data_IF_704408444550
#
_entry.id   IF_704408444550
#
_cell.length_a   1.000
_cell.length_b   1.000
_cell.length_c   1.000
_cell.angle_alpha   90.00
_cell.angle_beta   90.00
_cell.angle_gamma   90.00
#
_symmetry.space_group_name_H-M   'P 1'
#
loop_
_entity.id
_entity.type
_entity.pdbx_description
1 polymer ?
#
# COMPACT_ATOMS: atom_id res chain seq x y z
N UNK A 1 -34.10 -7.51 20.87
CA UNK A 1 -32.32 -6.70 21.61
C UNK A 1 -31.74 -6.88 20.07
N UNK A 2 -31.50 -6.10 19.29
CA UNK A 2 -30.51 -5.88 17.98
C UNK A 2 -28.75 -5.89 18.63
N UNK A 3 -28.53 -6.75 17.67
CA UNK A 3 -26.96 -7.41 18.21
C UNK A 3 -25.91 -6.30 18.08
N UNK A 4 -25.13 -5.23 19.13
CA UNK A 4 -24.20 -4.57 18.80
C UNK A 4 -23.42 -4.94 17.93
N UNK A 5 -22.83 -4.41 17.07
CA UNK A 5 -21.89 -4.54 16.33
C UNK A 5 -20.76 -4.31 16.64
N UNK A 6 -19.97 -5.97 16.38
CA UNK A 6 -18.68 -6.36 16.54
C UNK A 6 -17.78 -6.30 15.25
N UNK A 7 -16.30 -5.47 15.81
CA UNK A 7 -15.39 -5.24 14.96
C UNK A 7 -13.70 -6.12 15.61
N UNK A 8 -13.11 -7.14 14.87
CA UNK A 8 -12.04 -7.40 14.73
C UNK A 8 -11.24 -5.74 14.64
N UNK A 9 -10.22 -6.10 14.75
CA UNK A 9 -8.59 -5.09 14.50
C UNK A 9 -7.76 -6.14 14.62
N UNK A 10 -7.14 -6.29 13.53
CA UNK A 10 -6.29 -7.11 13.11
C UNK A 10 -4.97 -6.39 13.03
N UNK A 11 -4.03 -6.85 13.63
CA UNK A 11 -2.53 -5.84 14.18
C UNK A 11 -0.99 -6.78 14.53
N UNK A 12 -0.22 -6.43 14.06
CA UNK A 12 1.18 -7.24 14.27
C UNK A 12 1.75 -6.05 15.45
N UNK A 13 1.14 -5.28 15.70
CA UNK A 13 2.03 -4.28 16.75
C UNK A 13 1.58 -2.76 16.80
N UNK A 14 1.12 -2.36 18.42
CA UNK A 14 -0.01 -1.04 18.34
C UNK A 14 1.42 0.38 18.48
N UNK A 15 1.19 0.46 17.06
CA UNK A 15 1.44 1.98 16.22
C UNK A 15 0.92 3.19 17.51
N UNK A 16 0.94 4.39 16.63
CA UNK A 16 0.06 5.35 16.87
C UNK A 16 -0.80 5.41 16.15
N UNK A 17 -0.79 4.75 14.86
CA UNK A 17 -2.06 4.76 14.24
C UNK A 17 -3.41 3.80 14.64
N UNK A 18 -2.98 2.69 14.97
CA UNK A 18 -3.95 1.57 15.77
C UNK A 18 -4.61 2.19 17.20
N UNK A 19 -3.81 2.78 18.27
CA UNK A 19 -3.97 3.47 19.26
C UNK A 19 -5.09 4.53 18.87
N UNK A 20 -5.37 5.25 17.64
CA UNK A 20 -5.93 6.66 17.20
C UNK A 20 -7.36 5.38 16.63
N UNK A 21 -7.23 4.85 16.01
CA UNK A 21 -8.24 3.81 15.44
C UNK A 21 -8.99 2.89 16.81
N UNK A 22 -8.11 2.51 17.80
CA UNK A 22 -9.07 2.08 19.06
C UNK A 22 -9.44 3.04 19.55
N UNK A 23 -8.89 4.33 19.94
CA UNK A 23 -9.72 5.40 20.19
C UNK A 23 -11.06 5.76 20.02
N UNK A 24 -11.19 5.72 18.21
CA UNK A 24 -12.20 6.48 17.66
C UNK A 24 -13.62 4.81 17.68
N UNK A 25 -13.01 4.01 18.05
CA UNK A 25 -13.86 2.74 17.95
C UNK A 25 -14.83 3.34 19.65
N UNK A 26 -14.31 3.30 20.47
CA UNK A 26 -14.54 3.93 22.10
C UNK A 26 -15.14 4.48 22.13
N UNK A 27 -14.75 5.93 20.85
CA UNK A 27 -15.34 7.02 21.40
C UNK A 27 -17.10 6.68 20.27
N UNK A 28 -16.82 6.15 19.14
CA UNK A 28 -18.34 5.59 18.84
C UNK A 28 -18.72 4.59 19.34
N UNK A 29 -18.54 3.65 20.58
CA UNK A 29 -19.06 3.20 21.44
C UNK A 29 -19.42 1.86 20.29
N UNK A 30 -18.34 1.65 20.01
CA UNK A 30 -18.24 0.24 18.98
C UNK A 30 -17.45 -0.64 19.64
N UNK A 31 -18.20 -1.94 19.31
CA UNK A 31 -17.59 -2.86 20.35
C UNK A 31 -16.54 -3.83 19.44
N UNK A 32 -15.29 -4.13 20.47
CA UNK A 32 -14.50 -4.51 19.11
C UNK A 32 -13.31 -5.28 19.96
N UNK A 33 -12.86 -6.00 18.99
CA UNK A 33 -11.82 -7.04 19.67
C UNK A 33 -10.74 -6.87 18.93
N UNK A 34 -9.35 -6.99 19.68
CA UNK A 34 -7.83 -6.94 19.32
C UNK A 34 -7.14 -8.06 19.13
N UNK A 35 -6.79 -8.28 17.94
CA UNK A 35 -6.45 -9.24 17.37
C UNK A 35 -4.78 -9.45 17.03
N UNK A 36 -3.77 -10.01 17.66
CA UNK A 36 -2.83 -9.82 17.70
C UNK A 36 -2.47 -11.15 16.31
N UNK A 37 -2.07 -10.84 15.29
CA UNK A 37 -1.45 -11.63 14.14
C UNK A 37 -0.76 -12.98 14.78
N UNK A 38 0.12 -12.46 15.99
CA UNK A 38 1.05 -13.30 16.33
C UNK A 38 0.71 -14.58 16.69
N UNK A 39 -0.22 -13.84 17.67
CA UNK A 39 -0.95 -15.05 18.96
C UNK A 39 -2.60 -15.49 18.13
N UNK A 40 -3.26 -15.25 17.28
CA UNK A 40 -3.90 -15.64 16.64
C UNK A 40 -3.93 -17.50 15.72
N UNK A 41 -4.46 -18.25 15.61
CA UNK A 41 -4.94 -19.05 14.82
C UNK A 41 -6.41 -19.49 14.57
N UNK A 42 -5.98 -19.97 12.70
CA UNK A 42 -6.81 -20.36 12.34
C UNK A 42 -7.98 -21.33 12.10
N UNK A 43 -8.32 -22.24 12.98
CA UNK A 43 -9.28 -23.90 12.49
C UNK A 43 -9.90 -23.64 11.54
N UNK A 44 -9.40 -24.65 10.27
CA UNK A 44 -9.55 -24.40 9.09
C UNK A 44 -11.35 -24.88 8.63
N UNK A 45 -11.09 -25.97 9.95
CA UNK A 45 -13.05 -26.76 10.43
C UNK A 45 -13.15 -26.37 11.00
N UNK A 46 -13.36 -25.08 11.58
CA UNK A 46 -14.16 -23.80 12.38
C UNK A 46 -14.32 -22.55 12.44
N UNK A 47 -14.99 -22.58 11.25
CA UNK A 47 -14.85 -20.62 11.60
C UNK A 47 -15.73 -20.00 11.86
N UNK A 48 -16.49 -20.45 12.97
CA UNK A 48 -17.77 -19.86 14.21
C UNK A 48 -16.93 -18.55 15.11
N UNK A 49 -15.68 -19.27 15.35
CA UNK A 49 -14.88 -18.00 15.82
C UNK A 49 -14.59 -16.97 15.55
N UNK A 50 -14.72 -16.78 14.23
CA UNK A 50 -14.25 -15.88 13.50
C UNK A 50 -15.89 -15.27 12.59
N UNK A 51 -16.34 -15.58 12.63
CA UNK A 51 -18.00 -15.25 12.05
C UNK A 51 -18.78 -14.77 13.30
N UNK A 52 -17.91 -14.24 14.05
CA UNK A 52 -18.57 -13.74 15.56
C UNK A 52 -18.47 -11.95 15.57
N UNK A 53 -17.54 -11.73 14.45
CA UNK A 53 -17.08 -10.30 14.01
C UNK A 53 -18.07 -9.72 12.33
N UNK A 54 -18.57 -8.96 12.37
CA UNK A 54 -19.65 -8.13 11.67
C UNK A 54 -18.33 -8.09 10.38
N UNK A 55 -17.30 -7.21 10.52
CA UNK A 55 -15.84 -6.63 9.88
C UNK A 55 -14.52 -7.26 10.56
N UNK A 56 -13.50 -7.01 9.78
CA UNK A 56 -12.25 -7.23 10.27
C UNK A 56 -11.47 -6.29 9.46
N UNK A 57 -10.93 -5.45 10.69
CA UNK A 57 -9.79 -4.44 10.06
C UNK A 57 -8.66 -4.57 10.23
N UNK A 58 -7.79 -4.97 9.13
CA UNK A 58 -6.50 -5.22 8.91
C UNK A 58 -5.83 -4.35 9.07
N UNK A 59 -4.54 -4.46 10.23
CA UNK A 59 -3.67 -3.45 10.01
C UNK A 59 -2.50 -4.01 10.71
N UNK A 60 -1.92 -4.95 9.69
CA UNK A 60 -0.44 -5.70 10.37
C UNK A 60 0.60 -5.57 9.16
N UNK A 61 1.57 -5.37 9.85
CA UNK A 61 2.79 -4.93 9.59
C UNK A 61 3.71 -6.00 8.77
N UNK A 62 2.82 -7.10 9.10
CA UNK A 62 3.50 -8.79 8.31
C UNK A 62 2.69 -8.69 6.65
N UNK A 63 2.86 -8.45 5.47
CA UNK A 63 2.20 -8.51 4.30
C UNK A 63 1.72 -10.14 4.09
N UNK A 64 2.43 -11.07 4.37
CA UNK A 64 2.01 -12.37 4.29
C UNK A 64 0.90 -12.61 5.67
N UNK A 65 1.48 -12.27 6.70
CA UNK A 65 -0.05 -12.57 8.10
C UNK A 65 -0.69 -12.06 7.54
N UNK A 66 -0.97 -10.33 7.20
CA UNK A 66 -2.31 -9.75 7.05
C UNK A 66 -3.04 -10.66 5.69
N UNK A 67 -2.36 -10.70 4.18
CA UNK A 67 -2.97 -11.70 3.23
C UNK A 67 -3.44 -13.05 3.92
N UNK A 68 -3.07 -13.38 4.30
CA UNK A 68 -3.60 -14.60 4.84
C UNK A 68 -4.10 -14.83 5.27
N UNK A 69 -4.68 -14.11 6.63
CA UNK A 69 -5.61 -14.08 7.36
C UNK A 69 -6.66 -13.00 6.80
N UNK A 70 -6.95 -12.24 5.87
CA UNK A 70 -7.73 -11.90 4.88
C UNK A 70 -8.21 -12.71 4.19
N UNK A 71 -7.52 -13.33 3.53
CA UNK A 71 -8.08 -14.59 2.76
C UNK A 71 -8.86 -15.92 3.24
N UNK A 72 -8.43 -15.96 4.76
CA UNK A 72 -9.10 -16.99 5.55
C UNK A 72 -9.96 -16.15 6.07
N UNK A 73 -10.28 -14.96 5.98
CA UNK A 73 -11.61 -14.33 7.11
C UNK A 73 -12.60 -14.32 5.67
N UNK A 74 -11.77 -14.19 4.58
CA UNK A 74 -13.15 -13.46 3.39
C UNK A 74 -13.70 -15.07 3.00
N UNK A 75 -12.62 -16.26 2.76
CA UNK A 75 -13.42 -17.77 2.62
C UNK A 75 -14.39 -18.02 4.19
N UNK A 76 -14.10 -17.44 5.06
CA UNK A 76 -15.35 -17.94 5.97
C UNK A 76 -16.42 -17.06 5.93
N UNK A 77 -16.61 -16.13 4.99
CA UNK A 77 -17.69 -15.22 4.63
C UNK A 77 -17.62 -13.72 5.65
N UNK A 78 -16.67 -13.68 6.68
CA UNK A 78 -15.94 -12.24 6.99
C UNK A 78 -15.67 -11.27 6.03
N UNK A 79 -16.55 -9.85 6.14
CA UNK A 79 -15.76 -9.00 5.61
C UNK A 79 -14.70 -8.26 6.48
N UNK A 80 -13.68 -7.93 5.39
CA UNK A 80 -12.61 -7.27 5.68
C UNK A 80 -12.58 -6.10 5.25
N UNK A 81 -11.73 -4.89 6.09
CA UNK A 81 -10.76 -3.25 5.58
C UNK A 81 -9.74 -3.83 5.57
N UNK A 82 -8.78 -3.92 4.70
CA UNK A 82 -9.64 -3.76 3.20
C UNK A 82 -9.91 -5.53 2.89
N UNK A 83 -10.51 -5.93 1.33
CA UNK A 83 -10.46 -7.12 0.83
C UNK A 83 -8.91 -7.97 0.62
N UNK A 84 -9.20 -8.77 0.81
CA UNK A 84 -7.82 -9.98 -0.07
C UNK A 84 -7.56 -9.64 -0.72
N UNK A 85 -8.12 -9.45 -2.23
CA UNK A 85 -7.62 -9.46 -3.34
C UNK A 85 -7.09 -7.70 -3.69
N UNK A 86 -7.35 -6.88 -2.71
CA UNK A 86 -7.04 -5.51 -2.82
C UNK A 86 -5.39 -5.25 -2.13
N UNK A 87 -5.28 -6.24 -0.66
CA UNK A 87 -4.39 -6.27 -0.42
C UNK A 87 -3.30 -7.56 -0.89
N UNK A 88 -3.80 -8.22 -1.73
CA UNK A 88 -2.71 -9.05 -3.00
C UNK A 88 -2.61 -8.48 -3.91
N UNK A 89 -3.03 -7.35 -4.25
CA UNK A 89 -2.94 -6.48 -5.69
C UNK A 89 -1.58 -5.43 -5.15
N UNK A 90 -2.18 -4.86 -3.80
CA UNK A 90 -1.71 -3.63 -3.32
C UNK A 90 -0.11 -4.07 -2.76
N UNK A 91 -0.12 -5.09 -2.11
CA UNK A 91 1.21 -6.06 -1.18
C UNK A 91 2.06 -6.24 -2.44
N UNK A 92 2.31 -6.18 -4.06
CA UNK A 92 2.78 -6.39 -4.57
C UNK A 92 2.57 -5.47 -6.02
N UNK A 93 3.88 -4.54 -6.33
CA UNK A 93 4.03 -4.05 -7.35
C UNK A 93 4.14 -4.15 -8.39
N UNK A 94 4.11 -5.63 -9.20
CA UNK A 94 4.04 -5.98 -10.62
C UNK A 94 1.89 -6.02 -10.55
N UNK A 95 1.90 -6.98 -9.60
CA UNK A 95 0.61 -7.10 -9.61
C UNK A 95 -0.22 -5.22 -9.67
N UNK A 96 0.30 -4.71 -8.81
CA UNK A 96 -0.53 -2.83 -8.72
C UNK A 96 -0.12 -2.18 -10.73
N UNK A 97 0.97 -2.23 -10.42
CA UNK A 97 1.27 -1.96 -12.05
C UNK A 97 0.39 -2.24 -13.24
N UNK A 98 0.57 -3.98 -13.16
CA UNK A 98 -0.62 -4.70 -14.21
C UNK A 98 -2.15 -3.92 -14.34
N UNK A 99 -2.61 -4.12 -12.77
CA UNK A 99 -4.21 -3.21 -12.53
C UNK A 99 -4.03 -2.14 -13.45
N UNK A 100 -3.06 -0.78 -12.77
CA UNK A 100 -3.07 0.14 -13.18
C UNK A 100 -2.57 0.45 -14.66
N UNK A 101 -1.73 -0.57 -15.67
CA UNK A 101 -2.04 -0.58 -16.90
C UNK A 101 -2.72 -0.88 -17.92
N UNK A 102 -4.17 -2.22 -17.51
CA UNK A 102 -5.23 -2.44 -17.61
C UNK A 102 -6.18 -1.32 -17.78
N UNK A 103 -6.24 -0.72 -16.76
CA UNK A 103 -7.12 0.53 -16.86
C UNK A 103 -6.86 1.80 -17.16
N UNK A 104 -5.37 2.28 -17.83
CA UNK A 104 -5.36 3.35 -18.64
C UNK A 104 -4.96 4.49 -17.52
N UNK A 105 -4.58 4.05 -16.31
CA UNK A 105 -4.27 4.88 -15.51
C UNK A 105 -2.47 5.00 -15.54
N UNK A 106 -2.32 6.14 -15.64
CA UNK A 106 -0.53 6.97 -15.56
C UNK A 106 0.18 6.78 -14.62
N UNK A 107 1.10 5.76 -14.59
CA UNK A 107 2.39 5.12 -13.98
C UNK A 107 3.60 5.72 -14.83
N UNK A 108 4.51 5.28 -14.27
CA UNK A 108 6.14 5.32 -14.63
C UNK A 108 6.15 3.95 -15.61
N UNK A 109 6.70 3.92 -16.67
CA UNK A 109 7.13 3.21 -17.25
C UNK A 109 8.17 1.68 -16.23
N UNK A 110 7.47 1.01 -16.56
CA UNK A 110 7.85 -0.37 -15.88
C UNK A 110 7.91 -1.47 -17.20
N UNK A 111 8.93 -2.80 -16.72
CA UNK A 111 9.15 -3.85 -17.17
C UNK A 111 9.49 -5.03 -16.25
N UNK A 112 9.10 -6.13 -16.48
CA UNK A 112 9.60 -7.32 -15.54
C UNK A 112 10.26 -8.47 -16.59
N UNK A 113 11.21 -8.74 -15.81
CA UNK A 113 11.90 -9.76 -16.65
C UNK A 113 12.42 -10.91 -15.21
N UNK A 114 12.16 -12.26 -15.50
CA UNK A 114 12.19 -13.41 -15.00
C UNK A 114 13.85 -14.09 -14.96
N UNK A 115 14.79 -13.87 -15.41
CA UNK A 115 16.45 -14.24 -15.53
C UNK A 115 16.63 -12.35 -15.94
N UNK A 116 18.40 -12.92 -15.29
CA UNK A 116 19.30 -11.69 -15.21
C UNK A 116 19.70 -11.29 -16.39
N UNK A 117 19.87 -11.77 -17.65
CA UNK A 117 20.39 -11.67 -19.02
C UNK A 117 18.84 -10.48 -19.48
N UNK A 118 17.41 -11.52 -19.68
CA UNK A 118 16.14 -10.40 -19.99
C UNK A 118 16.30 -9.28 -19.19
N UNK A 119 16.88 -9.12 -17.92
CA UNK A 119 16.71 -7.75 -16.91
C UNK A 119 17.09 -6.88 -17.59
N UNK A 120 18.90 -7.06 -18.16
CA UNK A 120 19.91 -6.44 -18.74
C UNK A 120 19.26 -6.02 -19.88
N UNK A 121 18.59 -6.70 -20.42
CA UNK A 121 18.12 -6.38 -21.89
C UNK A 121 17.16 -5.21 -21.99
N UNK A 122 16.33 -5.25 -21.17
CA UNK A 122 14.82 -4.59 -20.40
C UNK A 122 15.55 -2.90 -20.16
N UNK A 123 16.70 -3.46 -18.66
CA UNK A 123 17.20 -1.91 -18.43
C UNK A 123 17.51 -1.19 -19.98
N UNK A 124 18.81 -1.98 -20.81
CA UNK A 124 19.39 -1.27 -21.69
C UNK A 124 18.81 -0.47 -22.97
N UNK A 125 17.23 -1.06 -22.94
CA UNK A 125 16.20 -0.67 -23.70
C UNK A 125 15.45 0.38 -23.05
N UNK A 126 15.35 0.36 -21.92
CA UNK A 126 15.09 1.93 -20.88
C UNK A 126 16.27 2.95 -20.89
N UNK A 127 17.39 2.71 -21.09
CA UNK A 127 18.12 3.69 -21.26
C UNK A 127 18.33 3.85 -19.25
N UNK A 128 19.87 4.55 -19.20
CA UNK A 128 20.05 4.76 -17.65
C UNK A 128 19.89 6.19 -17.53
N UNK A 129 19.48 6.60 -15.94
CA UNK A 129 19.38 5.78 -14.53
C UNK A 129 17.92 4.87 -14.95
N UNK A 130 17.96 3.08 -14.24
CA UNK A 130 16.79 2.89 -13.98
C UNK A 130 16.52 2.40 -12.52
N UNK A 131 15.40 2.20 -11.91
CA UNK A 131 15.14 1.92 -10.89
C UNK A 131 14.62 0.27 -10.84
N UNK A 132 16.08 -0.67 -9.58
CA UNK A 132 15.02 -1.83 -9.44
C UNK A 132 14.78 -1.91 -7.97
N UNK A 133 13.51 -2.78 -8.08
CA UNK A 133 12.77 -2.41 -7.05
C UNK A 133 12.50 -3.85 -6.64
N UNK A 134 11.89 -4.55 -5.17
CA UNK A 134 11.47 -6.17 -5.07
C UNK A 134 10.21 -5.99 -5.46
N UNK A 135 9.58 -6.84 -6.36
CA UNK A 135 7.71 -7.03 -6.37
C UNK A 135 7.31 -6.72 -4.45
N UNK A 136 7.60 -7.46 -3.96
CA UNK A 136 6.63 -7.53 -2.32
C UNK A 136 8.08 -6.54 -1.54
N UNK A 137 7.23 -5.72 -0.91
CA UNK A 137 8.76 -4.74 0.62
C UNK A 137 8.05 -3.58 0.71
N UNK A 138 8.10 -3.33 1.68
CA UNK A 138 7.83 -1.60 2.03
C UNK A 138 8.90 -0.64 2.63
N UNK A 139 8.97 0.27 2.98
CA UNK A 139 9.83 1.38 3.45
C UNK A 139 11.26 1.75 2.45
N UNK A 140 10.81 1.90 0.70
CA UNK A 140 11.89 2.03 0.58
C UNK A 140 13.35 0.82 0.51
N UNK A 141 12.69 -0.31 0.92
CA UNK A 141 13.72 -1.36 1.15
C UNK A 141 14.42 -1.90 -0.03
N UNK A 142 15.27 -2.00 -0.45
CA UNK A 142 16.23 -2.46 -1.22
C UNK A 142 16.27 -2.12 -2.82
N UNK A 143 15.80 -1.00 -2.52
CA UNK A 143 15.68 -0.01 -3.99
C UNK A 143 17.27 -0.12 -4.82
N UNK A 144 17.68 -0.29 -5.34
CA UNK A 144 18.56 0.62 -6.25
C UNK A 144 18.60 0.88 -7.61
N UNK A 145 18.71 2.23 -7.71
CA UNK A 145 19.24 2.88 -8.20
C UNK A 145 20.27 2.61 -9.29
N UNK A 146 19.80 1.90 -10.50
CA UNK A 146 21.43 1.84 -11.61
C UNK A 146 21.43 2.77 -12.31
N UNK A 147 22.71 3.10 -12.53
CA UNK A 147 23.57 4.51 -13.35
C UNK A 147 23.99 3.74 -14.46
N UNK A 148 24.44 2.82 -14.99
CA UNK A 148 25.25 1.93 -15.76
C UNK A 148 25.14 0.98 -15.84
N UNK A 149 25.76 0.30 -16.66
CA UNK A 149 25.81 -1.38 -16.89
C UNK A 149 26.65 -2.20 -16.25
N UNK A 150 27.70 -1.53 -15.45
CA UNK A 150 28.58 -2.34 -14.77
C UNK A 150 27.64 -2.23 -13.50
N UNK A 151 26.69 -1.41 -12.39
CA UNK A 151 26.03 -1.76 -11.99
C UNK A 151 24.94 -2.29 -12.25
N UNK A 152 24.32 -2.36 -13.19
CA UNK A 152 22.78 -3.55 -13.43
C UNK A 152 23.06 -4.76 -13.82
N UNK A 153 24.69 -5.32 -14.08
CA UNK A 153 25.22 -6.44 -13.96
C UNK A 153 25.42 -7.14 -12.46
N UNK A 154 26.27 -5.86 -11.58
CA UNK A 154 26.25 -6.73 -10.73
C UNK A 154 25.10 -6.47 -9.26
N UNK A 155 23.86 -5.97 -9.48
CA UNK A 155 23.07 -5.78 -8.68
C UNK A 155 21.92 -7.35 -9.65
N UNK A 156 21.68 -7.40 -10.58
CA UNK A 156 21.33 -8.56 -10.65
C UNK A 156 21.70 -9.61 -10.38
N UNK A 157 23.14 -9.95 -10.18
CA UNK A 157 24.01 -11.22 -9.92
C UNK A 157 23.63 -11.41 -8.91
N UNK A 158 23.88 -9.92 -7.75
CA UNK A 158 23.32 -10.05 -6.31
C UNK A 158 21.46 -10.74 -6.25
N UNK A 159 20.84 -10.17 -7.04
CA UNK A 159 19.20 -10.45 -6.58
C UNK A 159 19.24 -12.41 -7.16
N UNK A 160 19.49 -12.77 -7.95
CA UNK A 160 19.97 -13.89 -8.46
C UNK A 160 20.66 -15.05 -7.68
N UNK A 161 22.07 -14.89 -7.01
CA UNK A 161 22.44 -15.62 -6.31
C UNK A 161 22.07 -15.48 -4.76
N UNK A 162 22.43 -14.26 -4.40
CA UNK A 162 21.74 -14.18 -2.77
C UNK A 162 20.09 -14.34 -2.16
N UNK A 163 19.37 -14.13 -3.47
CA UNK A 163 17.79 -13.74 -2.93
C UNK A 163 17.13 -14.72 -2.78
N UNK A 164 15.78 -14.32 -2.11
CA UNK A 164 15.15 -15.57 -2.31
C UNK A 164 14.47 -15.77 -3.76
N UNK A 165 13.50 -16.93 -3.44
CA UNK A 165 12.22 -17.24 -4.77
C UNK A 165 11.48 -15.82 -4.62
N UNK A 166 11.19 -14.89 -4.17
CA UNK A 166 10.89 -13.85 -4.82
C UNK A 166 11.77 -12.55 -5.22
N UNK A 167 12.84 -13.00 -5.69
CA UNK A 167 14.17 -11.91 -6.00
C UNK A 167 14.41 -12.36 -7.24
N UNK A 168 14.01 -13.72 -7.88
CA UNK A 168 14.13 -13.66 -9.29
C UNK A 168 13.30 -13.50 -10.12
N UNK A 169 12.15 -12.16 -9.35
CA UNK A 169 11.06 -11.08 -10.59
C UNK A 169 12.05 -10.12 -10.25
N UNK A 170 12.65 -9.56 -11.39
CA UNK A 170 13.32 -8.26 -11.55
C UNK A 170 12.03 -7.69 -12.29
N UNK A 171 11.72 -6.52 -11.33
CA UNK A 171 10.88 -5.39 -11.64
C UNK A 171 11.61 -4.29 -11.67
N UNK A 172 11.44 -3.77 -13.04
CA UNK A 172 12.27 -2.35 -13.42
C UNK A 172 11.35 -1.39 -13.86
N UNK A 173 12.10 0.05 -13.17
CA UNK A 173 10.93 1.05 -13.45
C UNK A 173 11.87 2.20 -13.78
N UNK A 174 11.69 3.05 -14.88
CA UNK A 174 11.98 4.44 -15.11
C UNK A 174 12.55 5.13 -13.91
N UNK A 175 13.69 5.62 -14.04
CA UNK A 175 13.85 6.83 -12.86
C UNK A 175 13.42 8.04 -13.42
N UNK A 176 12.42 8.37 -12.35
CA UNK A 176 11.74 9.86 -12.58
C UNK A 176 12.67 11.09 -11.85
N UNK A 177 13.35 12.13 -12.56
CA UNK A 177 13.52 13.33 -11.96
C UNK A 177 12.87 14.08 -11.27
N UNK A 178 12.47 13.64 -9.92
CA UNK A 178 11.30 14.57 -9.39
C UNK A 178 11.80 15.59 -8.86
N UNK A 179 10.70 16.86 -8.25
CA UNK A 179 11.53 18.33 -7.34
C UNK A 179 11.60 17.90 -6.13
N UNK A 180 11.93 17.23 -5.82
CA UNK A 180 12.81 16.59 -4.69
C UNK A 180 11.87 16.08 -3.04
N UNK A 181 10.47 15.77 -3.92
CA UNK A 181 9.01 15.52 -3.36
C UNK A 181 8.58 14.83 -4.48
N UNK A 182 7.62 13.87 -3.69
CA UNK A 182 6.06 13.05 -3.85
C UNK A 182 5.10 13.30 -3.42
N UNK A 183 3.95 13.05 -3.94
CA UNK A 183 2.49 12.98 -3.14
C UNK A 183 2.12 11.85 -2.35
N UNK A 184 1.73 11.91 -1.46
CA UNK A 184 1.07 10.79 -0.67
C UNK A 184 -0.63 11.16 -0.33
N UNK A 185 -1.46 10.62 -1.06
CA UNK A 185 -2.84 11.09 -1.02
C UNK A 185 -3.28 9.59 -0.56
N UNK A 186 -4.67 10.17 0.68
CA UNK A 186 -5.26 9.15 1.36
C UNK A 186 -6.83 8.80 0.53
N UNK A 187 -7.25 7.94 -0.07
CA UNK A 187 -8.50 7.41 -0.72
C UNK A 187 -9.08 6.97 0.36
N UNK A 188 -10.64 6.72 0.82
CA UNK A 188 -11.42 6.31 1.78
C UNK A 188 -12.71 6.37 1.00
N UNK A 189 -12.71 4.58 0.15
CA UNK A 189 -13.91 4.15 -0.81
C UNK A 189 -13.68 5.26 -1.41
N UNK A 190 -15.06 6.20 -2.13
CA UNK A 190 -15.15 6.89 -3.28
C UNK A 190 -14.32 8.19 -3.11
N UNK A 191 -13.75 9.02 -1.74
CA UNK A 191 -12.85 10.00 -2.07
C UNK A 191 -11.66 10.30 -1.50
N UNK A 192 -11.42 11.45 -1.94
CA UNK A 192 -10.03 11.48 -2.03
C UNK A 192 -9.84 12.50 -0.13
N UNK A 193 -9.10 11.83 0.70
CA UNK A 193 -9.73 12.64 2.13
C UNK A 193 -8.76 13.59 2.23
N UNK A 194 -7.44 13.63 2.03
CA UNK A 194 -6.32 14.42 1.95
C UNK A 194 -5.22 13.83 1.27
N UNK A 195 -4.21 14.75 1.55
CA UNK A 195 -3.06 14.80 0.44
C UNK A 195 -1.71 15.58 1.21
N UNK A 196 -0.60 14.92 1.30
CA UNK A 196 1.06 15.40 1.75
C UNK A 196 1.62 15.46 0.91
N UNK A 197 2.68 16.28 0.73
CA UNK A 197 3.60 16.45 -0.12
C UNK A 197 4.88 15.85 0.83
N UNK A 198 5.48 14.69 0.54
CA UNK A 198 7.10 14.68 1.36
C UNK A 198 8.19 15.00 0.55
N UNK A 199 9.03 16.17 1.23
CA UNK A 199 9.90 16.50 1.08
C UNK A 199 11.50 15.41 1.24
N UNK A 200 11.73 15.49 0.58
CA UNK A 200 13.64 14.72 0.74
C UNK A 200 14.47 15.39 0.01
N UNK A 201 16.10 15.54 0.33
CA UNK A 201 17.31 15.91 -0.27
C UNK A 201 17.53 14.54 -1.01
N UNK A 202 17.19 13.27 -0.25
CA UNK A 202 17.49 11.75 -1.33
C UNK A 202 16.33 11.94 -1.98
N UNK A 203 16.78 10.73 -2.85
CA UNK A 203 15.88 10.63 -4.03
C UNK A 203 14.77 9.45 -3.77
N UNK A 204 14.80 8.84 -2.61
CA UNK A 204 13.45 8.34 -2.18
C UNK A 204 13.05 9.05 -0.80
N UNK A 205 12.01 9.58 -1.01
CA UNK A 205 11.28 10.63 0.02
C UNK A 205 9.91 9.76 1.03
N UNK A 206 10.34 8.91 1.01
CA UNK A 206 9.86 8.09 1.90
C UNK A 206 10.11 8.97 3.70
N UNK A 207 8.67 9.07 4.01
CA UNK A 207 9.16 10.10 5.62
C UNK A 207 9.53 9.01 6.45
N UNK A 208 9.56 7.50 6.69
CA UNK A 208 10.80 6.49 7.53
C UNK A 208 11.81 6.84 6.75
N UNK A 209 12.36 7.63 6.27
CA UNK A 209 14.02 8.16 6.07
C UNK A 209 13.82 9.68 6.72
N UNK A 210 13.63 9.88 6.79
CA UNK A 210 13.29 12.15 7.36
C UNK A 210 12.45 12.96 6.68
N UNK A 211 11.78 12.49 5.69
CA UNK A 211 11.14 13.05 5.11
C UNK A 211 10.21 13.90 5.82
N UNK A 212 9.97 15.53 5.77
CA UNK A 212 9.09 15.81 6.07
C UNK A 212 7.94 16.34 5.29
N UNK A 213 6.72 16.43 6.20
CA UNK A 213 5.55 16.09 5.67
C UNK A 213 4.77 17.87 5.33
N UNK A 214 4.64 17.97 4.50
CA UNK A 214 3.57 18.86 4.33
C UNK A 214 2.38 19.12 3.34
N UNK A 215 1.72 20.05 3.84
CA UNK A 215 -0.21 19.59 3.42
C UNK A 215 -0.15 20.18 1.89
N UNK A 216 -0.87 18.83 1.02
CA UNK A 216 -0.49 19.06 -0.36
C UNK A 216 -2.55 19.38 -0.78
N UNK A 217 -2.64 20.85 -1.41
CA UNK A 217 -4.08 20.67 -1.74
C UNK A 217 -4.74 19.64 -3.37
N UNK A 218 -5.75 19.19 -2.75
CA UNK A 218 -6.26 18.14 -3.38
C UNK A 218 -6.54 18.88 -4.65
N UNK A 219 -5.99 18.64 -5.85
CA UNK A 219 -6.14 19.80 -7.55
C UNK A 219 -7.58 18.91 -8.27
N UNK A 220 -8.16 19.23 -8.63
CA UNK A 220 -9.20 18.12 -9.68
C UNK A 220 -7.98 16.70 -10.82
N UNK A 221 -6.61 16.85 -10.65
CA UNK A 221 -6.02 16.31 -11.20
C UNK A 221 -5.56 14.89 -10.47
N UNK A 222 -5.14 15.31 -9.20
CA UNK A 222 -4.79 14.36 -7.77
C UNK A 222 -6.16 13.67 -7.45
N UNK A 223 -7.42 14.45 -7.35
CA UNK A 223 -8.60 13.75 -7.19
C UNK A 223 -8.47 12.41 -8.08
N UNK A 224 -9.23 12.81 -9.51
CA UNK A 224 -9.20 12.11 -10.29
C UNK A 224 -8.38 10.62 -10.45
N UNK A 225 -7.10 11.34 -10.47
CA UNK A 225 -6.03 10.38 -11.03
C UNK A 225 -6.38 8.97 -9.66
N UNK A 226 -5.97 9.81 -8.43
CA UNK A 226 -6.09 8.84 -6.97
C UNK A 226 -7.79 7.76 -7.10
N UNK A 227 -8.28 8.41 -7.54
CA UNK A 227 -10.17 7.85 -7.47
C UNK A 227 -9.68 6.30 -8.57
N UNK A 228 -9.47 6.76 -9.63
CA UNK A 228 -8.89 6.29 -10.87
C UNK A 228 -7.94 4.78 -10.34
N UNK A 229 -6.95 5.20 -9.77
CA UNK A 229 -6.16 4.10 -9.63
C UNK A 229 -6.42 3.86 -7.96
N UNK A 230 -7.38 3.98 -7.43
CA UNK A 230 -7.92 3.28 -6.05
C UNK A 230 -9.29 2.41 -6.94
N UNK A 231 -9.82 2.78 -7.67
CA UNK A 231 -10.97 1.64 -8.47
C UNK A 231 -9.91 0.73 -9.27
N UNK A 232 -8.83 0.77 -9.86
CA UNK A 232 -7.92 -0.14 -10.45
C UNK A 232 -7.47 -1.51 -9.43
N UNK A 233 -7.48 -1.05 -8.13
CA UNK A 233 -7.44 -2.39 -7.21
C UNK A 233 -8.10 -2.37 -6.64
N UNK A 234 -9.37 -2.11 -6.62
CA UNK A 234 -10.90 -2.17 -6.03
C UNK A 234 -11.21 -1.86 -4.61
N UNK A 235 -10.92 -0.82 -4.55
CA UNK A 235 -10.86 0.59 -3.89
C UNK A 235 -10.67 0.07 -2.09
N UNK A 236 -11.27 0.39 -1.32
CA UNK A 236 -11.20 0.27 0.28
C UNK A 236 -10.56 1.66 1.02
N UNK A 237 -9.81 1.71 2.28
CA UNK A 237 -8.59 2.52 2.46
C UNK A 237 -6.97 2.24 2.05
N UNK A 238 -6.56 3.09 0.98
CA UNK A 238 -5.91 3.60 0.45
C UNK A 238 -4.76 4.50 0.56
N UNK A 239 -3.53 4.66 0.61
CA UNK A 239 -2.57 5.63 0.23
C UNK A 239 -2.06 5.44 -1.30
N UNK A 240 -2.57 6.39 -1.79
CA UNK A 240 -1.72 6.51 -3.26
C UNK A 240 -0.91 7.20 -3.89
N UNK A 241 0.62 6.59 -3.73
CA UNK A 241 1.54 7.51 -3.76
C UNK A 241 1.68 8.02 -5.34
N UNK A 242 1.86 9.26 -5.80
CA UNK A 242 1.72 9.84 -7.05
C UNK A 242 3.03 10.80 -6.86
N UNK A 243 4.15 10.78 -7.93
CA UNK A 243 5.07 11.75 -8.52
C UNK A 243 4.93 12.23 -9.74
N UNK A 244 5.46 13.64 -9.63
CA UNK A 244 5.52 14.83 -10.78
C UNK A 244 6.46 14.11 -11.67
N UNK A 245 6.06 13.48 -12.71
CA UNK A 245 7.09 13.16 -13.55
C UNK A 245 6.95 14.56 -15.01
N UNK A 246 8.14 14.78 -15.40
CA UNK A 246 8.74 15.65 -16.22
C UNK A 246 8.01 15.76 -17.56
N UNK A 247 7.59 15.04 -18.16
CA UNK A 247 6.52 14.66 -19.49
C UNK A 247 5.36 14.59 -19.28
N UNK A 248 4.72 13.50 -18.54
CA UNK A 248 4.05 12.88 -17.95
C UNK A 248 2.92 13.80 -17.47
N UNK A 249 3.01 14.60 -16.58
CA UNK A 249 2.39 15.15 -15.62
C UNK A 249 2.37 13.81 -14.31
N UNK A 250 1.48 14.00 -13.58
CA UNK A 250 1.57 13.63 -12.89
C UNK A 250 1.06 11.81 -12.68
N UNK A 251 1.38 10.92 -12.58
CA UNK A 251 1.46 8.93 -12.41
C UNK A 251 1.97 8.75 -10.95
N UNK A 252 0.81 7.59 -11.12
CA UNK A 252 0.70 6.59 -9.60
C UNK A 252 1.70 5.36 -9.64
N UNK A 253 2.87 6.16 -8.55
CA UNK A 253 3.90 4.97 -8.25
C UNK A 253 4.11 3.95 -7.79
N UNK A 254 3.25 4.25 -6.77
CA UNK A 254 2.68 2.57 -5.73
C UNK A 254 1.17 3.13 -4.85
N UNK A 255 0.93 2.49 -4.38
CA UNK A 255 -0.90 1.92 -3.70
C UNK A 255 -0.28 1.16 -2.56
N UNK A 256 -0.78 1.66 -1.17
CA UNK A 256 -0.49 0.65 -0.17
C UNK A 256 -2.29 0.56 1.06
N UNK A 257 -2.16 -0.96 0.80
CA UNK A 257 -3.48 -0.95 1.30
C UNK A 257 -3.25 -1.29 2.89
N UNK A 258 -2.20 -0.91 3.73
CA UNK A 258 -2.13 -0.93 5.22
C UNK A 258 -1.08 0.39 5.47
N UNK A 259 -1.83 1.00 4.91
CA UNK A 259 -1.24 2.69 5.27
C UNK A 259 -0.78 3.12 6.55
N UNK A 260 0.55 3.69 6.88
CA UNK A 260 0.67 4.56 7.72
C UNK A 260 0.45 5.99 7.32
N UNK A 261 -0.22 6.46 8.79
CA UNK A 261 -0.88 8.05 8.64
C UNK A 261 -0.57 8.53 9.82
N UNK A 262 0.47 8.81 10.31
CA UNK A 262 0.68 9.38 11.56
C UNK A 262 1.31 10.55 11.52
N UNK A 263 1.85 10.84 10.53
CA UNK A 263 2.68 12.44 9.99
C UNK A 263 1.55 12.95 9.56
N UNK A 264 0.34 12.36 8.45
CA UNK A 264 -0.60 13.04 7.78
C UNK A 264 -1.60 13.34 8.71
N UNK A 265 -2.21 12.93 9.37
CA UNK A 265 -3.15 12.95 10.56
C UNK A 265 -2.83 14.60 11.27
N UNK A 266 -1.50 14.33 11.92
CA UNK A 266 -1.74 16.18 12.03
C UNK A 266 -1.20 17.18 11.78
N UNK A 267 -0.43 16.42 10.09
CA UNK A 267 -0.81 17.26 9.12
C UNK A 267 -1.91 18.52 8.64
N UNK A 268 -2.52 17.25 8.16
CA UNK A 268 -4.32 17.63 7.44
C UNK A 268 -4.80 17.98 8.77
N UNK A 269 -4.70 18.16 10.08
CA UNK A 269 -5.90 18.01 10.98
C UNK A 269 -7.09 17.60 10.70
N UNK A 270 -7.09 16.21 9.79
CA UNK A 270 -8.35 15.85 9.75
C UNK A 270 -8.21 14.29 10.73
N UNK A 271 -9.04 13.88 11.29
CA UNK A 271 -9.25 12.61 11.77
C UNK A 271 -9.28 11.42 11.21
N UNK A 272 -7.84 10.85 10.91
CA UNK A 272 -8.22 9.88 9.64
C UNK A 272 -8.21 8.44 10.42
N UNK A 273 -8.36 8.24 11.51
CA UNK A 273 -8.49 7.35 12.29
C UNK A 273 -10.38 6.95 12.27
N UNK A 274 -10.81 8.21 12.48
CA UNK A 274 -12.04 7.93 12.64
C UNK A 274 -13.17 7.88 11.48
N UNK A 275 -12.49 8.05 10.09
CA UNK A 275 -12.59 7.81 8.81
C UNK A 275 -12.90 6.85 8.37
N UNK A 276 -11.30 6.39 9.03
CA UNK A 276 -11.63 4.49 8.60
C UNK A 276 -12.16 3.65 9.13
N UNK A 277 -12.78 4.02 10.59
CA UNK A 277 -13.64 3.37 11.39
C UNK A 277 -14.84 3.86 11.14
N UNK A 278 -15.64 4.77 10.06
CA UNK A 278 -16.54 5.45 9.61
C UNK A 278 -16.76 4.13 8.04
N UNK A 279 -15.41 4.16 7.59
CA UNK A 279 -15.90 3.11 6.37
C UNK A 279 -16.04 1.47 6.93
N UNK A 280 -15.33 1.23 7.47
CA UNK A 280 -15.38 0.11 8.13
C UNK A 280 -16.97 -0.42 8.70
N UNK A 281 -17.39 0.81 9.33
CA UNK A 281 -18.88 0.42 9.64
C UNK A 281 -19.79 0.50 8.52
N UNK A 282 -19.82 1.18 7.14
CA UNK A 282 -20.03 1.10 6.18
C UNK A 282 -20.49 -0.31 5.22
N UNK A 283 -19.22 -1.01 5.89
CA UNK A 283 -18.81 -2.19 4.93
C UNK A 283 -19.82 -2.79 5.24
N UNK A 284 -19.53 -3.02 6.53
CA UNK A 284 -20.55 -4.00 7.42
C UNK A 284 -22.06 -4.18 7.56
N UNK A 285 -22.62 -2.44 6.45
CA UNK A 285 -23.52 -2.13 6.22
C UNK A 285 -24.12 -2.41 4.65
N UNK A 286 -23.27 -3.13 3.62
CA UNK A 286 -23.55 -3.58 2.45
C UNK A 286 -23.83 -4.82 2.05
#
# INVERSE_FOLDING_TARGET
MQRRLKIGVLYSRVRVEEKWIFGAMEKRGIDYDRLDDRAIHFDLNDPKPWQQYDAVLERSISYNNGLYALRLLNAFGVPTVNTASVAEICGDKLMTSAALARDGVPQPHNATAFTPEAALEAIEAFGYPVVLKPVVGSWGRLLAKVNDRDAAEAVLEHKSTLGSVQHSVFYIQEYIEKPGRDIRAIVIGDRVLTAMYRKSEHWITNTARGGEGELCPITPEIEELCLRAAKSVGGGVLAVDLVEHPEKGLVVNEINHTMEFHTMQPVSGIDIADEIVEYTMKVVKA
#
